data_IF_895835193760
#
_entry.id   IF_895835193760
#
_cell.length_a   1.000
_cell.length_b   1.000
_cell.length_c   1.000
_cell.angle_alpha   90.00
_cell.angle_beta   90.00
_cell.angle_gamma   90.00
#
_symmetry.space_group_name_H-M   'P 1'
#
loop_
_entity.id
_entity.type
_entity.pdbx_description
1 polymer ?
#
# COMPACT_ATOMS: atom_id res chain seq x y z
N UNK A 1 18.89 -49.55 5.09
CA UNK A 1 19.87 -47.87 5.72
C UNK A 1 19.61 -46.88 4.47
N UNK A 2 18.62 -46.27 4.20
CA UNK A 2 18.26 -44.98 3.04
C UNK A 2 19.00 -43.51 4.28
N UNK A 3 20.46 -43.26 4.32
CA UNK A 3 20.48 -42.04 4.28
C UNK A 3 20.15 -41.17 3.72
N UNK A 4 18.76 -40.33 3.97
CA UNK A 4 18.41 -39.30 3.59
C UNK A 4 19.35 -38.02 3.04
N UNK A 5 19.82 -37.73 2.20
CA UNK A 5 21.14 -36.47 2.50
C UNK A 5 19.88 -34.82 2.51
N UNK A 6 19.83 -34.27 3.60
CA UNK A 6 19.23 -33.26 3.86
C UNK A 6 20.23 -32.20 3.18
N UNK A 7 20.14 -32.09 1.85
CA UNK A 7 20.63 -30.34 0.92
C UNK A 7 20.47 -29.57 1.86
N UNK A 8 21.96 -29.13 2.25
CA UNK A 8 22.05 -27.96 2.71
C UNK A 8 21.56 -27.07 2.40
N UNK A 9 20.71 -26.09 2.85
CA UNK A 9 19.87 -24.76 2.26
C UNK A 9 21.28 -23.68 2.16
N UNK A 10 21.53 -23.12 0.81
CA UNK A 10 22.48 -21.97 0.97
C UNK A 10 21.86 -20.59 1.63
N UNK A 11 21.56 -20.55 3.02
CA UNK A 11 21.44 -19.83 3.89
C UNK A 11 22.64 -19.21 4.62
N UNK A 12 23.45 -18.41 3.98
CA UNK A 12 23.96 -17.27 5.11
C UNK A 12 25.26 -16.46 3.95
N UNK A 13 25.48 -16.59 2.94
CA UNK A 13 26.91 -16.02 2.43
C UNK A 13 26.36 -14.64 1.18
N UNK A 14 25.46 -14.89 0.84
CA UNK A 14 24.57 -13.71 -0.34
C UNK A 14 25.04 -12.59 0.67
N UNK A 15 24.82 -12.06 1.46
CA UNK A 15 24.77 -10.78 1.96
C UNK A 15 26.00 -9.73 2.29
N UNK A 16 27.20 -10.55 2.11
CA UNK A 16 28.83 -9.85 2.49
C UNK A 16 29.15 -9.12 1.74
N UNK A 17 28.58 -9.11 0.38
CA UNK A 17 29.79 -8.48 -0.91
C UNK A 17 28.65 -7.76 -1.81
N UNK A 18 27.64 -7.24 -1.75
CA UNK A 18 27.06 -6.67 -2.08
C UNK A 18 26.46 -4.93 -1.54
N UNK A 19 26.91 -4.14 -2.60
CA UNK A 19 26.88 -2.74 -2.25
C UNK A 19 25.33 -2.47 -1.73
N UNK A 20 25.70 -2.00 -0.35
CA UNK A 20 24.09 -1.76 0.56
C UNK A 20 23.21 -1.48 -0.44
N UNK A 21 23.22 -0.37 -1.45
CA UNK A 21 22.08 0.34 -2.43
C UNK A 21 21.87 -0.02 -3.14
N UNK A 22 22.14 -1.59 -3.86
CA UNK A 22 21.73 -1.93 -5.75
C UNK A 22 21.02 -3.23 -5.11
N UNK A 23 19.19 -2.99 -5.22
CA UNK A 23 18.20 -4.44 -5.94
C UNK A 23 18.66 -5.15 -7.04
N UNK A 24 19.79 -4.90 -8.05
CA UNK A 24 19.83 -6.18 -8.35
C UNK A 24 20.06 -7.52 -8.62
N UNK A 25 19.70 -8.19 -7.45
CA UNK A 25 18.88 -9.10 -6.97
C UNK A 25 17.84 -9.74 -7.23
N UNK A 26 17.33 -8.72 -7.05
CA UNK A 26 15.60 -8.71 -7.86
C UNK A 26 15.18 -8.17 -8.46
N UNK A 27 14.78 -9.26 -9.89
CA UNK A 27 14.92 -8.78 -11.29
C UNK A 27 13.54 -7.69 -11.07
N UNK A 28 12.71 -8.02 -10.04
CA UNK A 28 11.33 -7.63 -9.96
C UNK A 28 10.48 -7.54 -8.82
N UNK A 29 9.99 -6.28 -7.79
CA UNK A 29 9.66 -5.66 -6.89
C UNK A 29 8.50 -6.78 -6.57
N UNK A 30 8.00 -7.67 -7.17
CA UNK A 30 7.59 -8.82 -7.12
C UNK A 30 8.26 -10.12 -5.97
N UNK A 31 9.18 -10.04 -6.76
CA UNK A 31 10.43 -11.05 -6.79
C UNK A 31 10.87 -10.26 -4.88
N UNK A 32 11.21 -9.02 -4.58
CA UNK A 32 11.47 -8.45 -3.33
C UNK A 32 10.59 -8.33 -2.33
N UNK A 33 9.28 -8.36 -2.75
CA UNK A 33 8.17 -8.23 -1.73
C UNK A 33 7.86 -10.00 -1.42
N UNK A 34 7.93 -10.80 -2.23
CA UNK A 34 7.83 -12.45 -1.79
C UNK A 34 9.24 -13.01 -1.11
N UNK A 35 10.81 -12.35 -1.37
CA UNK A 35 11.32 -12.35 -0.47
C UNK A 35 11.53 -11.91 0.95
N UNK A 36 10.67 -10.95 1.24
CA UNK A 36 10.29 -10.47 2.55
C UNK A 36 9.10 -10.71 2.62
N UNK A 37 8.59 -11.39 2.33
CA UNK A 37 7.72 -12.57 3.13
C UNK A 37 6.16 -11.85 3.03
N UNK A 38 6.23 -10.60 2.42
CA UNK A 38 4.70 -9.56 2.20
C UNK A 38 4.11 -9.74 1.25
N UNK A 39 4.48 -10.81 0.22
CA UNK A 39 2.97 -11.73 -0.70
C UNK A 39 2.05 -12.09 0.27
N UNK A 40 0.82 -12.02 -0.11
CA UNK A 40 -0.37 -13.32 0.12
C UNK A 40 -0.19 -14.66 -0.86
N UNK A 41 -0.68 -15.69 0.54
CA UNK A 41 -0.39 -16.62 -0.74
C UNK A 41 -1.01 -17.06 -1.41
N UNK A 42 -1.31 -17.52 -2.57
CA UNK A 42 -2.19 -17.94 -3.64
C UNK A 42 -2.48 -19.40 -3.39
N UNK A 43 -3.72 -19.62 -2.24
CA UNK A 43 -4.50 -20.84 -1.50
C UNK A 43 -5.32 -20.90 -2.63
N UNK A 44 -5.80 -21.29 -3.87
CA UNK A 44 -7.26 -21.38 -5.04
C UNK A 44 -7.10 -22.86 -5.49
N UNK A 45 -7.86 -23.22 -5.39
CA UNK A 45 -8.56 -24.48 -6.32
C UNK A 45 -9.91 -24.64 -6.02
N UNK A 46 -10.50 -25.14 -7.51
CA UNK A 46 -11.86 -25.11 -7.69
C UNK A 46 -12.78 -24.50 -7.59
N UNK A 47 -12.16 -22.73 -7.56
CA UNK A 47 -12.90 -21.25 -7.19
C UNK A 47 -12.76 -21.03 -6.27
N UNK A 48 -12.41 -22.17 -5.09
CA UNK A 48 -12.72 -21.74 -3.62
C UNK A 48 -11.03 -21.38 -3.35
N UNK A 49 -11.44 -20.32 -2.32
CA UNK A 49 -10.21 -19.79 -1.76
C UNK A 49 -9.73 -20.29 -0.21
N UNK A 50 -8.90 -21.13 0.09
CA UNK A 50 -9.11 -21.90 1.03
C UNK A 50 -7.59 -21.17 2.38
N UNK A 51 -7.39 -19.95 2.01
CA UNK A 51 -6.76 -19.63 2.83
C UNK A 51 -5.71 -17.88 2.23
N UNK A 52 -5.39 -17.20 2.72
CA UNK A 52 -4.42 -16.05 2.79
C UNK A 52 -3.37 -15.93 3.34
N UNK A 53 -3.00 -17.19 4.04
CA UNK A 53 -1.77 -17.03 4.77
C UNK A 53 -0.59 -16.08 3.74
N UNK A 54 0.26 -15.12 4.39
CA UNK A 54 1.76 -15.21 3.80
C UNK A 54 2.71 -15.96 3.17
N UNK A 55 3.48 -16.27 2.20
CA UNK A 55 4.26 -16.61 1.98
C UNK A 55 5.21 -16.85 2.84
N UNK A 56 6.34 -17.92 3.15
CA UNK A 56 7.34 -17.93 3.97
C UNK A 56 8.18 -16.63 3.22
N UNK A 57 9.10 -16.18 3.96
CA UNK A 57 10.35 -15.01 4.03
C UNK A 57 11.09 -14.96 4.93
N UNK A 58 11.57 -13.57 4.42
CA UNK A 58 12.26 -13.36 6.14
C UNK A 58 11.95 -13.07 6.96
N UNK A 59 12.09 -13.35 8.07
CA UNK A 59 11.16 -13.41 9.23
C UNK A 59 11.08 -11.87 9.61
N UNK A 60 12.46 -11.56 9.75
CA UNK A 60 13.06 -10.16 10.18
C UNK A 60 13.00 -8.99 9.36
N UNK A 61 12.92 -9.26 8.32
CA UNK A 61 12.55 -8.08 7.32
C UNK A 61 11.26 -8.32 7.40
N UNK A 62 10.30 -9.25 7.32
CA UNK A 62 8.79 -9.10 7.43
C UNK A 62 8.37 -8.21 8.92
N UNK A 63 8.86 -8.45 10.32
CA UNK A 63 8.33 -7.71 12.05
C UNK A 63 9.04 -6.46 11.53
N UNK A 64 10.35 -6.22 10.75
CA UNK A 64 10.48 -5.12 10.34
C UNK A 64 9.64 -3.76 9.61
N UNK A 65 8.99 -4.40 8.67
CA UNK A 65 8.03 -3.84 7.80
C UNK A 65 6.87 -3.68 8.47
N UNK A 66 6.27 -4.54 9.07
CA UNK A 66 4.97 -4.51 10.22
C UNK A 66 5.24 -3.36 10.88
N UNK A 67 6.52 -3.26 11.97
CA UNK A 67 6.76 -2.66 12.70
C UNK A 67 6.76 -0.92 11.97
N UNK A 68 7.27 -0.58 10.38
CA UNK A 68 7.09 0.08 9.98
C UNK A 68 6.44 1.11 9.69
N UNK A 69 5.15 -0.26 9.32
CA UNK A 69 3.71 0.05 8.35
C UNK A 69 2.76 0.59 9.84
N UNK A 70 3.21 0.04 10.78
CA UNK A 70 2.55 0.56 12.06
C UNK A 70 2.62 2.08 12.61
N UNK A 71 4.04 2.42 12.24
CA UNK A 71 4.09 3.72 12.29
C UNK A 71 4.26 5.00 11.35
N UNK A 72 3.77 4.17 10.10
CA UNK A 72 3.72 5.24 8.67
C UNK A 72 1.73 5.23 9.48
N UNK A 73 1.45 4.62 9.43
CA UNK A 73 0.04 4.66 10.02
C UNK A 73 -0.43 4.81 11.28
N UNK A 74 0.64 5.77 12.40
CA UNK A 74 0.25 6.84 13.42
C UNK A 74 0.48 8.25 12.46
N UNK A 75 1.07 8.36 11.77
CA UNK A 75 1.55 9.79 11.00
C UNK A 75 0.74 10.74 10.53
N UNK A 76 0.05 11.34 11.24
CA UNK A 76 -0.86 12.15 10.56
C UNK A 76 -0.59 12.97 9.16
N UNK A 77 -1.87 12.56 8.49
CA UNK A 77 -1.67 13.58 7.33
C UNK A 77 -0.66 12.25 6.28
N UNK A 78 -0.37 11.06 6.57
CA UNK A 78 0.47 10.31 5.58
C UNK A 78 -0.45 9.57 4.91
N UNK A 79 -0.01 9.54 3.38
CA UNK A 79 -0.97 8.63 2.46
C UNK A 79 -1.10 7.22 2.59
N UNK A 80 -0.30 6.62 3.67
CA UNK A 80 -0.08 5.66 4.16
C UNK A 80 -1.17 5.32 4.99
N UNK A 81 -1.16 6.16 5.97
CA UNK A 81 -2.42 6.43 7.00
C UNK A 81 -3.52 6.43 6.40
N UNK A 82 -3.66 7.27 5.39
CA UNK A 82 -4.91 6.92 4.37
C UNK A 82 -5.86 6.12 3.81
N UNK A 83 -4.54 5.14 2.86
CA UNK A 83 -4.61 3.97 2.69
C UNK A 83 -5.15 2.78 3.61
N UNK A 84 -4.29 3.10 4.62
CA UNK A 84 -4.85 1.70 5.75
C UNK A 84 -5.97 1.95 6.04
N UNK A 85 -6.49 3.29 6.72
CA UNK A 85 -8.01 3.51 6.92
C UNK A 85 -8.91 2.74 6.14
N UNK A 86 -8.90 2.77 4.73
CA UNK A 86 -9.63 2.36 3.46
C UNK A 86 -9.69 0.77 3.72
N UNK A 87 -8.31 0.63 3.58
CA UNK A 87 -8.55 -1.01 4.07
C UNK A 87 -9.06 -2.00 5.33
N UNK A 88 -8.69 -1.35 6.31
CA UNK A 88 -8.73 -1.54 7.91
C UNK A 88 -10.43 -1.49 7.60
N UNK A 89 -11.13 -0.45 7.50
CA UNK A 89 -12.56 -1.12 7.05
C UNK A 89 -13.08 -1.96 6.38
N UNK A 90 -12.57 -2.15 5.27
CA UNK A 90 -12.90 -3.26 4.48
C UNK A 90 -12.38 -4.97 5.11
N UNK A 91 -11.32 -5.42 5.78
CA UNK A 91 -10.63 -6.36 5.82
C UNK A 91 -9.53 -6.27 7.18
N UNK A 92 -9.94 -5.62 8.12
CA UNK A 92 -9.72 -4.93 9.55
C UNK A 92 -8.14 -5.10 9.37
N UNK A 93 -7.65 -4.25 10.86
CA UNK A 93 -6.54 -3.88 11.22
C UNK A 93 -5.46 -4.93 10.89
N UNK A 94 -4.85 -6.09 10.88
CA UNK A 94 -4.02 -7.11 11.02
C UNK A 94 -3.57 -7.48 9.04
N UNK A 95 -4.64 -6.87 8.19
CA UNK A 95 -4.64 -7.28 6.63
C UNK A 95 -4.69 -5.82 6.48
N UNK A 96 -4.90 -4.62 6.52
CA UNK A 96 -4.24 -3.39 6.17
C UNK A 96 -2.83 -3.00 6.95
N UNK A 97 -2.47 -3.55 8.38
CA UNK A 97 -1.25 -3.24 8.36
C UNK A 97 0.06 -3.82 7.45
N UNK A 98 -0.58 -5.27 7.34
CA UNK A 98 -0.26 -6.43 5.93
C UNK A 98 0.17 -5.37 4.74
N UNK A 99 -0.75 -4.79 4.07
CA UNK A 99 -0.98 -4.60 3.16
C UNK A 99 -0.01 -3.14 2.83
N UNK A 100 -0.15 -2.01 3.77
CA UNK A 100 0.84 -0.91 4.32
C UNK A 100 2.37 -1.56 4.05
N UNK A 101 2.82 -2.76 4.74
CA UNK A 101 4.13 -3.18 4.75
C UNK A 101 4.79 -3.31 3.74
N UNK A 102 3.30 -4.37 2.44
CA UNK A 102 3.83 -4.51 1.09
C UNK A 102 3.96 -3.11 -0.06
N UNK A 103 3.20 -2.27 0.96
CA UNK A 103 3.56 -0.69 -0.25
C UNK A 103 4.80 -0.34 0.07
N UNK A 104 5.01 -0.37 1.50
CA UNK A 104 6.53 0.17 1.71
C UNK A 104 7.43 -0.37 1.25
N UNK A 105 7.65 -1.50 1.05
CA UNK A 105 8.58 -2.65 0.17
C UNK A 105 8.56 -2.30 -1.49
N UNK A 106 7.36 -2.01 -1.86
CA UNK A 106 7.00 -1.45 -3.20
C UNK A 106 8.09 -0.46 -3.37
N UNK A 107 7.82 1.10 -2.41
CA UNK A 107 8.40 2.10 -2.29
C UNK A 107 9.78 2.02 -2.23
N UNK A 108 10.03 1.47 -1.53
CA UNK A 108 11.80 1.13 -1.15
C UNK A 108 12.28 0.76 -2.38
N UNK A 109 11.65 -0.87 -3.07
CA UNK A 109 12.25 -1.15 -4.28
C UNK A 109 12.14 -0.19 -5.36
N UNK A 110 11.21 0.54 -5.29
CA UNK A 110 11.32 1.67 -6.86
C UNK A 110 12.31 2.76 -6.70
N UNK A 111 12.41 3.23 -5.50
CA UNK A 111 13.71 4.60 -4.81
C UNK A 111 14.96 3.59 -4.69
N UNK A 112 15.12 2.59 -4.59
CA UNK A 112 16.67 2.15 -4.64
C UNK A 112 16.89 1.51 -5.72
N UNK A 113 15.63 1.56 -6.97
CA UNK A 113 16.19 0.93 -8.43
C UNK A 113 16.37 2.65 -8.99
N UNK A 114 15.57 3.76 -8.51
CA UNK A 114 15.90 4.71 -9.87
C UNK A 114 16.60 5.98 -9.35
N UNK A 115 17.29 5.35 -7.84
CA UNK A 115 17.89 6.43 -7.13
C UNK A 115 17.29 7.67 -6.79
N UNK A 116 15.93 7.56 -7.00
CA UNK A 116 15.13 8.82 -6.68
C UNK A 116 14.74 9.61 -5.50
N UNK A 117 14.68 10.51 -5.17
CA UNK A 117 14.23 10.98 -3.53
C UNK A 117 12.53 11.08 -3.82
N UNK A 118 11.98 10.43 -2.27
CA UNK A 118 10.73 10.03 -2.44
C UNK A 118 10.01 11.35 -2.23
N UNK A 119 9.05 11.73 -3.46
CA UNK A 119 7.79 12.39 -3.62
C UNK A 119 6.48 11.58 -3.04
N UNK A 120 6.33 12.64 -1.87
CA UNK A 120 5.11 12.74 -1.47
C UNK A 120 4.05 12.84 -2.56
N UNK A 121 3.16 11.75 -2.68
CA UNK A 121 2.22 12.08 -3.51
C UNK A 121 1.45 13.36 -3.07
N UNK A 122 0.99 14.21 -4.52
CA UNK A 122 -0.01 15.47 -4.25
C UNK A 122 -1.70 14.81 -3.62
N UNK A 123 -2.29 14.97 -2.04
CA UNK A 123 -2.91 14.51 -1.63
C UNK A 123 -4.07 15.11 -2.29
N UNK A 124 -4.43 16.94 -2.93
CA UNK A 124 -5.43 17.09 -3.08
C UNK A 124 -5.64 16.70 -4.43
N UNK A 125 -4.89 16.10 -5.43
CA UNK A 125 -4.62 15.93 -6.70
C UNK A 125 -5.66 14.12 -6.61
N UNK A 126 -4.91 13.51 -5.35
CA UNK A 126 -5.77 12.28 -5.03
C UNK A 126 -7.15 12.31 -4.72
N UNK A 127 -7.05 13.34 -4.00
CA UNK A 127 -8.84 13.88 -3.21
C UNK A 127 -9.55 13.97 -4.32
N UNK A 128 -9.08 14.86 -5.32
CA UNK A 128 -9.61 15.26 -6.61
C UNK A 128 -10.31 14.23 -7.38
N UNK A 129 -9.43 13.05 -7.91
CA UNK A 129 -9.49 11.72 -8.48
C UNK A 129 -10.87 10.94 -7.80
N UNK A 130 -10.53 10.82 -6.58
CA UNK A 130 -11.34 10.19 -5.43
C UNK A 130 -12.52 10.46 -5.58
N UNK A 131 -13.04 12.08 -5.30
CA UNK A 131 -13.95 12.60 -5.28
C UNK A 131 -15.02 12.50 -6.57
N UNK A 132 -14.25 12.27 -7.76
CA UNK A 132 -14.79 12.60 -9.33
C UNK A 132 -14.60 11.07 -9.66
N UNK A 133 -14.04 10.10 -9.07
CA UNK A 133 -14.53 8.84 -9.07
C UNK A 133 -15.92 8.51 -7.89
N UNK A 134 -15.96 8.57 -6.84
CA UNK A 134 -17.25 8.46 -6.02
C UNK A 134 -18.30 9.46 -6.80
N UNK A 135 -18.51 10.24 -7.02
CA UNK A 135 -19.18 10.95 -8.25
C UNK A 135 -19.81 10.28 -9.51
N UNK A 136 -19.12 9.86 -10.14
CA UNK A 136 -19.53 8.88 -11.49
C UNK A 136 -20.08 7.75 -11.08
N UNK A 137 -19.22 7.54 -9.86
CA UNK A 137 -20.45 6.06 -9.62
C UNK A 137 -21.72 6.30 -8.74
N UNK A 138 -21.99 7.84 -8.03
CA UNK A 138 -23.16 7.93 -7.74
C UNK A 138 -24.02 8.19 -8.85
N UNK A 139 -23.83 8.81 -9.60
CA UNK A 139 -24.64 9.32 -10.81
C UNK A 139 -24.87 7.83 -11.38
N UNK A 140 -24.01 7.01 -12.23
CA UNK A 140 -24.64 5.88 -12.83
C UNK A 140 -25.27 5.14 -12.06
N UNK A 141 -25.15 4.64 -10.47
CA UNK A 141 -26.57 4.24 -9.80
C UNK A 141 -27.61 4.80 -9.61
N UNK A 142 -27.75 6.39 -9.57
CA UNK A 142 -29.00 7.05 -10.12
C UNK A 142 -29.46 6.83 -11.50
N UNK A 143 -28.88 6.79 -11.95
CA UNK A 143 -29.27 6.66 -13.54
C UNK A 143 -30.08 4.86 -13.73
N UNK A 144 -29.27 3.90 -13.03
CA UNK A 144 -30.05 3.21 -13.08
C UNK A 144 -31.19 2.68 -12.13
N UNK A 145 -31.11 3.68 -11.37
CA UNK A 145 -33.06 3.72 -10.62
C UNK A 145 -33.78 4.85 -11.93
N UNK A 146 -33.20 5.00 -12.76
CA UNK A 146 -33.95 6.10 -13.35
C UNK A 146 -33.98 7.39 -13.37
N UNK A 147 -33.23 8.21 -12.35
CA UNK A 147 -32.98 9.26 -12.06
C UNK A 147 -32.24 9.85 -12.60
N UNK A 148 -32.94 10.98 -13.29
CA UNK A 148 -31.61 11.92 -14.58
C UNK A 148 -30.95 13.31 -13.52
N UNK A 149 -29.86 13.43 -12.80
CA UNK A 149 -29.01 13.85 -12.05
C UNK A 149 -28.37 14.72 -12.88
N UNK A 150 -28.16 16.05 -12.52
CA UNK A 150 -26.98 16.38 -12.82
C UNK A 150 -26.62 17.54 -12.00
N UNK A 151 -25.14 17.54 -11.20
CA UNK A 151 -24.02 17.95 -10.21
C UNK A 151 -24.48 19.47 -10.51
N UNK A 152 -24.30 19.87 -9.31
CA UNK A 152 -24.99 20.71 -9.11
C UNK A 152 -23.30 21.15 -8.05
N UNK A 153 -22.03 21.93 -8.36
CA UNK A 153 -21.35 22.55 -7.40
C UNK A 153 -21.58 23.14 -6.04
N UNK A 154 -20.98 22.62 -5.23
CA UNK A 154 -21.26 23.11 -4.17
C UNK A 154 -20.43 24.61 -4.01
N UNK A 155 -20.83 26.06 -4.04
CA UNK A 155 -19.52 26.92 -3.99
C UNK A 155 -19.43 27.43 -2.84
N UNK A 156 -18.76 26.67 -2.18
CA UNK A 156 -18.23 27.64 -0.64
C UNK A 156 -18.23 29.11 -0.82
N UNK A 157 -19.11 29.27 -0.10
CA UNK A 157 -18.73 31.09 0.06
C UNK A 157 -18.09 30.96 1.16
N UNK A 158 -16.49 31.48 0.86
CA UNK A 158 -16.15 31.65 2.31
C UNK A 158 -15.95 33.19 2.02
N UNK A 159 -16.60 33.46 3.58
CA UNK A 159 -17.04 34.72 4.73
C UNK A 159 -15.79 35.39 4.27
N UNK A 160 -16.25 36.48 3.19
CA UNK A 160 -15.11 37.75 3.22
C UNK A 160 -15.32 38.34 4.65
N UNK A 161 -14.36 38.01 5.43
CA UNK A 161 -14.27 39.34 6.19
C UNK A 161 -13.75 40.60 6.16
N UNK A 162 -15.03 41.50 5.46
CA UNK A 162 -14.49 42.89 5.31
C UNK A 162 -14.22 43.20 7.42
N UNK A 163 -13.30 43.61 7.29
CA UNK A 163 -12.64 44.17 8.71
C UNK A 163 -13.28 45.93 8.21
N UNK A 164 -13.87 46.44 8.99
CA UNK A 164 -14.17 47.96 8.77
C UNK A 164 -13.08 48.83 9.03
N UNK A 165 -12.49 49.62 8.29
CA UNK A 165 -11.64 50.62 8.70
C UNK A 165 -11.64 51.70 10.09
N UNK A 166 -11.01 51.55 10.68
CA UNK A 166 -11.23 52.08 12.47
C UNK A 166 -11.19 53.85 11.37
N UNK A 167 -12.56 54.30 12.80
CA UNK A 167 -12.61 55.72 12.19
C UNK A 167 -11.50 56.47 13.30
#
# INVERSE_FOLDING_TARGET
LRQGRRAARPGGSLCKNLPAHTMDQFPTVAHAASWAGMCPGNHQSAGKRKGGKPRKGSVWLRRALVEAASAGVRTKGSDLAAQYRRIAARHGHQKAVFAIGHTIVRLTYHLLTTHEDYQPQDRAALDERRRAHIERRALAQLATLGYDVTPIPKVTLTPKHETPPPA
#
